data_IF_111715761571
#
_entry.id   IF_111715761571
#
_cell.length_a   1.000
_cell.length_b   1.000
_cell.length_c   1.000
_cell.angle_alpha   90.00
_cell.angle_beta   90.00
_cell.angle_gamma   90.00
#
_symmetry.space_group_name_H-M   'P 1'
#
loop_
_entity.id
_entity.type
_entity.pdbx_description
1 polymer ?
#
# COMPACT_ATOMS: atom_id res chain seq x y z
N UNK A 1 8.07 11.59 -12.11
CA UNK A 1 6.63 11.83 -12.67
C UNK A 1 6.03 10.29 -12.02
N UNK A 2 5.21 10.61 -11.32
CA UNK A 2 4.52 9.48 -11.13
C UNK A 2 3.29 8.62 -12.38
N UNK A 3 3.11 7.35 -12.23
CA UNK A 3 2.78 6.42 -14.05
C UNK A 3 1.29 6.80 -13.92
N UNK A 4 0.39 7.73 -14.62
CA UNK A 4 -0.48 7.07 -14.89
C UNK A 4 -1.21 6.23 -14.77
N UNK A 5 -2.13 5.82 -13.62
CA UNK A 5 -2.63 3.92 -13.66
C UNK A 5 -3.93 4.61 -13.93
N UNK A 6 -4.43 3.98 -15.56
CA UNK A 6 -5.91 3.52 -15.44
C UNK A 6 -6.56 2.44 -16.01
N UNK A 7 -7.37 1.90 -14.99
CA UNK A 7 -8.21 0.51 -15.16
C UNK A 7 -9.32 0.61 -15.93
N UNK A 8 -9.18 -0.38 -16.95
CA UNK A 8 -10.64 -0.46 -17.19
C UNK A 8 -10.87 -1.78 -17.32
N UNK A 9 -12.39 -2.00 -17.60
CA UNK A 9 -12.91 -3.07 -17.99
C UNK A 9 -13.88 -2.64 -19.79
N UNK A 10 -12.78 -3.70 -20.45
CA UNK A 10 -13.41 -3.35 -22.05
C UNK A 10 -14.79 -4.04 -22.36
N UNK A 11 -15.90 -3.61 -23.09
CA UNK A 11 -16.92 -4.24 -23.40
C UNK A 11 -16.54 -4.66 -24.56
N UNK A 12 -15.66 -4.53 -25.29
CA UNK A 12 -15.59 -4.53 -26.93
C UNK A 12 -13.59 -4.70 -26.80
N UNK A 13 -13.65 -5.61 -28.45
CA UNK A 13 -11.81 -5.92 -28.78
C UNK A 13 -11.18 -4.84 -28.89
N UNK A 14 -11.53 -3.60 -29.17
CA UNK A 14 -11.15 -2.53 -28.89
C UNK A 14 -11.60 -1.10 -28.00
N UNK A 15 -10.43 -0.74 -27.73
CA UNK A 15 -10.30 0.16 -26.83
C UNK A 15 -9.79 1.66 -27.26
N UNK A 16 -9.88 3.45 -26.91
CA UNK A 16 -9.22 4.08 -27.47
C UNK A 16 -8.71 4.84 -26.29
N UNK A 17 -7.51 4.83 -26.14
CA UNK A 17 -6.77 5.53 -24.87
C UNK A 17 -6.31 7.34 -25.20
N UNK A 18 -7.12 8.42 -24.92
CA UNK A 18 -7.04 9.40 -25.07
C UNK A 18 -5.78 9.84 -24.29
N UNK A 19 -4.76 10.20 -25.03
CA UNK A 19 -3.26 10.91 -23.93
C UNK A 19 -3.66 12.45 -23.63
N UNK A 20 -3.33 12.59 -22.37
CA UNK A 20 -3.08 14.18 -21.84
C UNK A 20 -2.04 14.88 -22.48
N UNK A 21 -2.64 16.78 -22.64
CA UNK A 21 -1.25 17.06 -23.44
C UNK A 21 -0.37 17.16 -23.33
N UNK A 22 0.62 16.50 -21.87
CA UNK A 22 1.69 16.79 -21.36
C UNK A 22 2.96 15.76 -21.72
N UNK A 23 1.91 14.51 -22.69
CA UNK A 23 2.25 13.59 -23.71
C UNK A 23 2.65 13.48 -24.70
N UNK A 24 2.55 14.59 -25.48
CA UNK A 24 2.54 14.92 -27.32
C UNK A 24 3.77 15.32 -27.45
N UNK A 25 4.26 14.59 -28.02
CA UNK A 25 5.61 14.36 -28.93
C UNK A 25 6.92 13.50 -27.96
N UNK A 26 6.43 12.92 -26.82
CA UNK A 26 7.28 11.89 -25.91
C UNK A 26 7.47 10.18 -26.28
N UNK A 27 8.02 9.68 -26.09
CA UNK A 27 7.79 8.31 -26.63
C UNK A 27 7.20 7.52 -25.26
N UNK A 28 6.05 6.98 -25.50
CA UNK A 28 5.30 6.86 -23.85
C UNK A 28 5.50 4.56 -24.47
N UNK A 29 5.46 3.82 -23.14
CA UNK A 29 5.15 2.87 -23.15
C UNK A 29 3.98 2.01 -22.53
N UNK A 30 2.96 0.92 -23.17
CA UNK A 30 1.64 1.31 -23.39
C UNK A 30 1.78 -0.60 -22.68
N UNK A 31 1.36 -0.40 -21.30
CA UNK A 31 1.03 -2.53 -21.03
C UNK A 31 -0.17 -2.72 -20.75
N UNK A 32 -0.57 -3.64 -21.30
CA UNK A 32 -1.96 -4.50 -20.77
C UNK A 32 -1.71 -5.84 -20.28
N UNK A 33 -2.53 -5.71 -18.78
CA UNK A 33 -2.14 -6.63 -18.28
C UNK A 33 -3.64 -6.96 -17.76
N UNK A 34 -4.10 -8.29 -17.06
CA UNK A 34 -5.31 -8.11 -16.84
C UNK A 34 -5.01 -7.89 -15.22
N UNK A 35 -6.13 -7.15 -14.64
CA UNK A 35 -5.89 -6.93 -13.28
C UNK A 35 -7.49 -8.07 -12.60
N UNK A 36 -6.71 -8.85 -11.52
CA UNK A 36 -7.68 -9.48 -10.78
C UNK A 36 -8.13 -8.54 -10.07
N UNK A 37 -9.94 -8.59 -9.58
CA UNK A 37 -10.24 -7.12 -8.61
C UNK A 37 -9.48 -7.98 -7.18
N UNK A 38 -8.75 -6.99 -6.65
CA UNK A 38 -8.39 -7.45 -5.54
C UNK A 38 -9.66 -6.66 -4.65
N UNK A 39 -10.72 -7.88 -4.44
CA UNK A 39 -11.91 -8.20 -3.36
C UNK A 39 -11.37 -6.67 -2.49
N UNK A 40 -11.55 -5.57 -2.28
CA UNK A 40 -11.84 -4.77 -0.86
C UNK A 40 -11.81 -5.51 0.06
N UNK A 41 -10.42 -5.76 0.79
CA UNK A 41 -10.75 -6.64 1.81
C UNK A 41 -10.75 -5.68 3.19
N UNK A 42 -11.70 -5.97 3.79
CA UNK A 42 -12.30 -5.11 4.85
C UNK A 42 -11.15 -4.39 5.37
N UNK A 43 -11.45 -3.64 6.03
CA UNK A 43 -10.69 -2.90 6.84
C UNK A 43 -9.68 -3.13 7.92
N UNK A 44 -10.73 -4.07 8.78
CA UNK A 44 -10.72 -4.97 9.51
C UNK A 44 -9.64 -6.01 9.73
N UNK A 45 -9.90 -6.53 8.41
CA UNK A 45 -8.94 -7.68 8.09
C UNK A 45 -7.98 -7.68 7.27
N UNK A 46 -7.32 -6.15 6.86
CA UNK A 46 -6.27 -5.45 6.44
C UNK A 46 -6.22 -5.49 7.80
N UNK A 47 -6.26 -4.44 8.55
CA UNK A 47 -5.53 -4.54 10.10
C UNK A 47 -5.08 -5.69 11.08
N UNK A 48 -6.19 -6.57 10.94
CA UNK A 48 -5.49 -7.94 11.74
C UNK A 48 -4.74 -8.67 10.96
N UNK A 49 -4.39 -8.57 9.54
CA UNK A 49 -3.09 -9.07 8.52
C UNK A 49 -2.11 -8.32 9.21
N UNK A 50 -2.03 -6.76 9.03
CA UNK A 50 -0.73 -6.31 9.63
C UNK A 50 -0.65 -6.34 10.98
N UNK A 51 -1.53 -6.36 11.98
CA UNK A 51 -0.84 -6.54 13.05
C UNK A 51 -0.40 -8.02 13.33
N UNK A 52 -0.70 -9.11 12.58
CA UNK A 52 -0.22 -10.63 12.22
C UNK A 52 1.11 -9.96 12.17
N UNK A 53 1.61 -9.73 10.89
CA UNK A 53 2.75 -9.56 10.22
C UNK A 53 3.43 -8.96 11.08
N UNK A 54 3.28 -8.11 11.84
CA UNK A 54 3.87 -7.08 12.65
C UNK A 54 4.39 -7.59 13.85
N UNK A 55 3.63 -9.17 14.16
CA UNK A 55 3.62 -9.81 15.59
C UNK A 55 4.68 -9.87 16.05
N UNK A 56 5.71 -10.51 15.20
CA UNK A 56 7.33 -10.30 15.84
C UNK A 56 8.23 -9.29 15.90
N UNK A 57 8.01 -9.02 15.69
CA UNK A 57 8.80 -6.96 15.95
C UNK A 57 7.73 -6.21 16.98
N UNK A 58 7.06 -7.06 17.97
CA UNK A 58 6.46 -5.79 19.02
C UNK A 58 7.46 -6.33 19.91
N UNK A 59 7.66 -4.97 20.88
CA UNK A 59 8.22 -5.92 22.26
C UNK A 59 7.13 -5.84 23.16
N UNK A 60 7.63 -6.94 23.96
CA UNK A 60 6.18 -7.39 24.79
C UNK A 60 6.56 -6.68 26.01
N UNK A 61 5.76 -5.45 26.28
CA UNK A 61 5.46 -4.75 27.45
C UNK A 61 4.71 -4.97 28.94
N UNK A 62 3.95 -6.57 28.64
CA UNK A 62 2.75 -6.83 29.38
C UNK A 62 3.43 -6.44 30.63
N UNK A 63 4.15 -7.10 31.19
CA UNK A 63 5.08 -7.02 32.71
C UNK A 63 6.35 -6.32 32.58
N UNK A 64 6.02 -5.17 31.82
CA UNK A 64 6.90 -3.56 32.01
C UNK A 64 6.36 -2.63 32.70
N UNK A 65 6.56 -2.14 34.17
CA UNK A 65 6.66 -1.14 34.22
C UNK A 65 7.41 -0.30 34.88
N UNK A 66 7.45 1.21 34.28
CA UNK A 66 8.42 2.49 34.62
C UNK A 66 8.73 2.60 35.82
N UNK A 67 9.89 2.02 35.83
CA UNK A 67 10.53 2.73 37.61
C UNK A 67 10.85 4.02 37.44
N UNK A 68 10.86 5.28 38.15
CA UNK A 68 11.07 6.46 38.05
C UNK A 68 12.25 6.00 39.04
N UNK A 69 12.61 5.30 40.06
CA UNK A 69 13.78 5.38 40.50
C UNK A 69 14.96 4.73 39.81
N UNK A 70 14.95 3.82 38.98
CA UNK A 70 15.65 3.53 37.84
C UNK A 70 16.26 4.56 37.09
N UNK A 71 15.06 5.37 36.32
CA UNK A 71 15.63 6.26 35.52
C UNK A 71 16.34 7.68 36.50
N UNK A 72 16.55 7.95 37.41
CA UNK A 72 16.97 9.05 38.30
C UNK A 72 18.21 8.10 39.01
N UNK A 73 18.66 7.03 39.28
CA UNK A 73 20.09 6.54 39.56
C UNK A 73 21.38 6.85 39.27
N UNK A 74 21.67 7.96 39.30
CA UNK A 74 23.04 9.04 38.96
C UNK A 74 23.70 8.62 39.73
N UNK A 75 24.04 7.68 40.08
CA UNK A 75 25.93 6.87 41.26
C UNK A 75 27.13 7.31 39.84
#
# INVERSE_FOLDING_TARGET
>A
MEPVRKIIVPTTDSYMLNLPKEMVGKQIEVTAVEVSPTNPTDIDTRMQKLNDSLSKLKVDLTNWKFDRNEANNYD
#
